data_IF_188910985345
#
_entry.id   IF_188910985345
#
_cell.length_a   1.000
_cell.length_b   1.000
_cell.length_c   1.000
_cell.angle_alpha   90.00
_cell.angle_beta   90.00
_cell.angle_gamma   90.00
#
_symmetry.space_group_name_H-M   'P 1'
#
loop_
_entity.id
_entity.type
_entity.pdbx_description
1 polymer ?
#
# COMPACT_ATOMS: atom_id res chain seq x y z
N UNK A 1 16.49 2.98 3.63
CA UNK A 1 16.55 2.13 4.35
C UNK A 1 14.93 1.61 4.30
N UNK A 2 14.30 0.63 4.09
CA UNK A 2 13.07 1.02 4.03
C UNK A 2 12.41 0.13 5.39
N UNK A 3 11.40 0.86 6.19
CA UNK A 3 11.17 -0.10 7.74
C UNK A 3 9.78 -0.70 7.17
N UNK A 4 9.82 -2.13 7.23
CA UNK A 4 8.73 -2.86 7.11
C UNK A 4 7.44 -2.89 8.18
N UNK A 5 6.40 -1.97 8.22
CA UNK A 5 5.37 -2.14 9.51
C UNK A 5 4.96 -3.45 9.75
N UNK A 6 4.42 -3.93 8.71
CA UNK A 6 3.59 -5.08 8.53
C UNK A 6 3.70 -5.72 7.70
N UNK A 7 3.78 -6.93 7.52
CA UNK A 7 3.22 -7.93 6.09
C UNK A 7 2.39 -8.63 5.96
N UNK A 8 1.58 -8.75 5.14
CA UNK A 8 0.09 -9.29 4.76
C UNK A 8 0.27 -9.83 3.34
N UNK A 9 0.62 -10.98 2.96
CA UNK A 9 0.50 -11.38 1.73
C UNK A 9 -0.69 -11.15 0.78
N UNK A 10 -0.57 -10.78 -0.36
CA UNK A 10 0.62 -10.36 -1.14
C UNK A 10 0.96 -9.15 -0.82
N UNK A 11 0.71 -8.80 0.24
CA UNK A 11 1.18 -6.87 0.68
C UNK A 11 1.58 -6.91 1.69
N UNK A 12 2.57 -5.41 1.44
CA UNK A 12 3.94 -5.09 2.39
C UNK A 12 3.29 -3.67 2.74
N UNK A 13 3.30 -3.49 4.03
CA UNK A 13 3.30 -1.82 4.34
C UNK A 13 4.31 -1.37 4.87
N UNK A 14 4.75 -0.09 4.40
CA UNK A 14 6.20 0.50 4.53
C UNK A 14 6.46 1.81 4.87
N UNK A 15 7.57 2.03 5.53
CA UNK A 15 7.53 3.36 5.76
C UNK A 15 9.19 3.72 5.37
N UNK A 16 9.14 4.56 3.89
CA UNK A 16 10.70 4.96 3.32
C UNK A 16 11.52 5.91 4.43
N UNK A 17 12.89 5.87 4.10
CA UNK A 17 13.84 6.59 4.82
C UNK A 17 13.29 7.98 4.86
N UNK A 18 13.33 7.90 3.57
CA UNK A 18 12.72 9.55 2.85
C UNK A 18 11.97 10.19 3.35
N UNK A 19 11.73 11.54 3.65
CA UNK A 19 10.32 12.07 3.47
C UNK A 19 10.24 12.14 2.37
N UNK A 20 8.98 12.99 2.08
CA UNK A 20 8.32 13.55 0.75
C UNK A 20 8.65 15.11 1.01
N UNK A 21 8.85 15.37 -0.70
CA UNK A 21 8.95 16.90 -0.68
C UNK A 21 8.32 17.88 0.82
N UNK A 22 6.73 17.94 0.96
CA UNK A 22 5.82 18.33 1.59
C UNK A 22 6.80 18.28 3.13
N UNK A 23 7.88 17.13 3.33
CA UNK A 23 8.14 17.03 4.59
C UNK A 23 7.08 16.02 5.72
N UNK A 24 6.34 15.67 4.76
CA UNK A 24 5.26 14.15 5.63
C UNK A 24 6.04 13.14 5.82
N UNK A 25 5.84 11.93 6.34
CA UNK A 25 6.97 10.29 6.13
C UNK A 25 5.89 10.05 4.62
N UNK A 26 7.16 9.04 4.16
CA UNK A 26 6.41 8.38 3.08
C UNK A 26 6.24 7.11 3.62
N UNK A 27 5.00 6.65 3.52
CA UNK A 27 3.81 5.92 4.02
C UNK A 27 3.85 4.71 2.14
N UNK A 28 3.69 3.46 2.14
CA UNK A 28 3.18 3.05 1.15
C UNK A 28 3.13 1.83 1.47
N UNK A 29 2.09 1.37 0.31
CA UNK A 29 1.48 -0.37 0.41
C UNK A 29 2.18 -0.39 -0.75
N UNK A 30 2.76 -1.81 -0.46
CA UNK A 30 3.69 -2.82 -1.46
C UNK A 30 3.36 -3.69 -2.10
N UNK A 31 2.82 -4.41 -2.90
CA UNK A 31 2.12 -5.69 -3.51
C UNK A 31 3.48 -6.47 -4.19
N UNK A 32 3.61 -7.67 -3.84
CA UNK A 32 4.47 -8.63 -4.67
C UNK A 32 4.17 -9.35 -6.15
N UNK A 33 4.93 -8.67 -6.66
CA UNK A 33 4.94 -9.16 -8.26
C UNK A 33 6.21 -10.05 -8.68
N UNK A 34 5.37 -11.40 -9.26
CA UNK A 34 6.30 -12.59 -9.13
C UNK A 34 7.68 -12.02 -10.02
N UNK A 35 8.01 -11.09 -10.92
CA UNK A 35 8.65 -11.11 -11.78
C UNK A 35 9.38 -9.96 -10.94
N UNK A 36 9.21 -8.98 -10.10
CA UNK A 36 9.95 -8.06 -9.68
C UNK A 36 10.10 -7.90 -7.92
N UNK A 37 9.56 -8.65 -7.59
CA UNK A 37 9.39 -8.40 -6.18
C UNK A 37 8.31 -7.76 -5.72
N UNK A 38 8.66 -6.58 -4.46
CA UNK A 38 7.80 -5.96 -4.03
C UNK A 38 7.66 -4.82 -4.52
N UNK A 39 6.66 -4.02 -5.27
CA UNK A 39 6.59 -3.13 -6.16
C UNK A 39 5.35 -2.01 -5.55
N UNK A 40 5.61 -0.32 -5.27
CA UNK A 40 4.93 0.17 -4.33
C UNK A 40 3.59 0.21 -5.40
N UNK A 41 2.39 0.04 -4.76
CA UNK A 41 1.12 0.06 -4.95
C UNK A 41 0.37 1.13 -4.78
N UNK A 42 0.29 1.76 -3.72
CA UNK A 42 -0.16 2.92 -3.31
C UNK A 42 0.72 3.84 -2.23
N UNK A 43 0.44 5.39 -2.07
CA UNK A 43 1.16 6.24 -1.28
C UNK A 43 0.27 6.76 -0.47
N UNK A 44 0.25 6.15 0.37
CA UNK A 44 -0.89 6.79 1.78
C UNK A 44 -0.78 8.65 2.08
N UNK A 45 -1.40 8.80 1.80
CA UNK A 45 -1.42 10.39 2.17
C UNK A 45 -1.53 11.13 3.59
N UNK A 46 -1.35 10.05 4.84
CA UNK A 46 -0.99 10.06 6.35
C UNK A 46 -0.86 8.73 6.89
N UNK A 47 -0.68 8.65 8.13
CA UNK A 47 0.03 7.24 9.08
C UNK A 47 -1.52 7.67 9.07
N UNK A 48 -2.49 7.92 9.39
CA UNK A 48 -3.84 7.03 9.56
C UNK A 48 -4.52 6.57 8.81
N UNK A 49 -4.35 7.03 7.32
CA UNK A 49 -4.67 6.19 6.16
C UNK A 49 -3.57 4.71 6.29
N UNK A 50 -2.52 4.56 6.41
CA UNK A 50 -1.52 3.73 6.47
C UNK A 50 -2.22 2.58 7.33
N UNK A 51 -2.68 2.86 8.73
CA UNK A 51 -3.68 2.62 9.72
C UNK A 51 -4.41 1.97 9.46
N UNK A 52 -5.66 2.58 9.09
CA UNK A 52 -6.38 1.86 8.44
C UNK A 52 -6.49 0.95 7.70
N UNK A 53 -5.45 0.83 6.38
CA UNK A 53 -5.02 0.20 5.61
C UNK A 53 -4.66 -1.34 6.29
N UNK A 54 -3.65 -1.03 7.36
CA UNK A 54 -3.23 -2.29 8.24
C UNK A 54 -4.17 -3.00 8.97
N UNK A 55 -5.13 -2.22 9.29
CA UNK A 55 -6.24 -2.89 10.50
C UNK A 55 -7.27 -3.53 9.84
N UNK A 56 -7.26 -2.99 8.11
CA UNK A 56 -8.54 -3.65 7.65
C UNK A 56 -8.22 -4.19 6.13
N UNK A 57 -7.80 -5.72 5.89
CA UNK A 57 -7.76 -6.12 4.58
C UNK A 57 -8.27 -5.95 3.60
N UNK A 58 -9.46 -5.55 3.96
CA UNK A 58 -10.77 -5.35 2.55
C UNK A 58 -10.37 -4.04 2.06
N UNK A 59 -9.82 -2.67 3.00
CA UNK A 59 -9.69 -1.64 2.70
C UNK A 59 -8.56 -1.81 1.35
N UNK A 60 -6.96 -2.09 2.02
CA UNK A 60 -6.08 -2.78 1.39
C UNK A 60 -6.80 -3.14 0.40
N UNK A 61 -7.48 -4.07 -0.56
CA UNK A 61 -7.32 -4.16 -0.89
C UNK A 61 -8.39 -3.39 -2.27
N UNK A 62 -9.40 -2.63 -1.77
CA UNK A 62 -10.25 -1.53 -1.97
C UNK A 62 -8.73 -0.72 -3.20
N UNK A 63 -7.95 -0.78 -2.63
CA UNK A 63 -7.16 0.66 -2.51
C UNK A 63 -5.78 0.08 -3.73
N UNK A 64 -6.26 -1.32 -3.96
CA UNK A 64 -5.12 -1.95 -5.25
C UNK A 64 -5.90 -1.82 -6.53
N UNK A 65 -5.64 -1.29 -7.18
CA UNK A 65 -6.27 -1.34 -8.35
C UNK A 65 -6.68 -2.89 -9.20
N UNK A 66 -5.50 -3.21 -9.06
CA UNK A 66 -5.62 -4.71 -9.89
C UNK A 66 -6.65 -5.81 -8.76
N UNK A 67 -6.96 -5.33 -7.80
CA UNK A 67 -7.63 -6.03 -6.65
C UNK A 67 -9.43 -5.46 -6.67
N UNK A 68 -9.07 -4.46 -7.53
CA UNK A 68 -10.74 -4.13 -7.57
C UNK A 68 -11.32 -5.37 -8.97
N UNK A 69 -12.02 -6.06 -8.33
CA UNK A 69 -12.84 -7.13 -9.23
C UNK A 69 -13.52 -5.78 -10.57
N UNK A 70 -13.45 -6.86 -11.61
CA UNK A 70 -13.99 -6.05 -13.14
C UNK A 70 -15.12 -5.39 -13.04
N UNK A 71 -15.74 -6.01 -12.15
CA UNK A 71 -17.31 -6.20 -12.29
C UNK A 71 -17.68 -4.66 -11.82
N UNK A 72 -16.81 -3.94 -11.51
CA UNK A 72 -17.20 -2.49 -11.15
C UNK A 72 -17.56 -1.62 -12.10
N UNK A 73 -17.44 -2.25 -13.33
CA UNK A 73 -17.53 -1.47 -14.83
C UNK A 73 -19.02 -2.01 -15.71
N UNK A 74 -18.88 -2.92 -15.18
CA UNK A 74 -20.16 -3.56 -15.77
C UNK A 74 -21.66 -2.82 -15.35
N UNK A 75 -21.51 -1.54 -15.10
CA UNK A 75 -22.71 -0.82 -15.17
C UNK A 75 -23.04 -0.21 -16.05
#
# INVERSE_FOLDING_TARGET
MIEVLLQHEPYRYVRKEELLENGQPDYRIQKWDNHNGYRDMYLCDNYMQMQTAMDDFEYTKWLDPAGVPCYVHDV
#
